data_IF_945734195352
#
_entry.id   IF_945734195352
#
_cell.length_a   1.000
_cell.length_b   1.000
_cell.length_c   1.000
_cell.angle_alpha   90.00
_cell.angle_beta   90.00
_cell.angle_gamma   90.00
#
_symmetry.space_group_name_H-M   'P 1'
#
loop_
_entity.id
_entity.type
_entity.pdbx_description
1 polymer ?
#
# COMPACT_ATOMS: atom_id res chain seq x y z
N UNK A 1 3.10 12.92 12.21
CA UNK A 1 2.07 14.01 11.51
C UNK A 1 0.68 13.80 12.16
N UNK A 2 -0.35 14.76 12.33
CA UNK A 2 -1.67 14.56 13.01
C UNK A 2 -2.14 13.81 12.11
N UNK A 3 -3.18 12.60 12.81
CA UNK A 3 -3.64 11.61 11.82
C UNK A 3 -5.27 11.21 13.02
N UNK A 4 -6.03 12.25 12.37
CA UNK A 4 -7.74 12.18 13.16
C UNK A 4 -8.55 10.85 13.10
N UNK A 5 -9.05 10.74 13.76
CA UNK A 5 -10.11 9.05 13.47
C UNK A 5 -10.75 9.54 12.13
N UNK A 6 -11.06 7.98 11.37
CA UNK A 6 -11.42 8.32 9.89
C UNK A 6 -10.55 8.36 9.37
N UNK A 7 -9.23 8.24 9.10
CA UNK A 7 -8.12 8.21 8.19
C UNK A 7 -7.49 6.21 8.47
N UNK A 8 -7.78 6.11 7.91
CA UNK A 8 -7.04 4.73 7.65
C UNK A 8 -6.10 4.26 6.41
N UNK A 9 -5.60 3.51 6.83
CA UNK A 9 -4.42 2.55 5.91
C UNK A 9 -5.40 1.50 5.15
N UNK A 10 -5.14 1.18 3.87
CA UNK A 10 -5.72 0.11 3.26
C UNK A 10 -6.27 -1.29 4.14
N UNK A 11 -4.86 -1.90 4.49
CA UNK A 11 -4.58 -2.87 5.41
C UNK A 11 -5.53 -2.48 6.70
N UNK A 12 -5.43 -1.09 7.73
CA UNK A 12 -6.16 -1.27 8.96
C UNK A 12 -7.43 -1.52 8.49
N UNK A 13 -7.89 -0.55 7.48
CA UNK A 13 -9.85 -0.75 6.79
C UNK A 13 -10.04 -2.27 6.83
N UNK A 14 -9.47 -3.39 5.99
CA UNK A 14 -9.62 -4.52 5.96
C UNK A 14 -9.77 -5.36 7.07
N UNK A 15 -8.36 -5.14 7.95
CA UNK A 15 -8.48 -5.86 9.33
C UNK A 15 -9.96 -5.48 9.86
N UNK A 16 -10.31 -4.16 9.75
CA UNK A 16 -11.18 -3.64 10.78
C UNK A 16 -12.97 -4.41 10.29
N UNK A 17 -12.80 -4.80 8.84
CA UNK A 17 -13.85 -5.73 8.31
C UNK A 17 -13.85 -6.96 8.61
N UNK A 18 -13.18 -7.49 8.27
CA UNK A 18 -12.52 -8.84 8.28
C UNK A 18 -12.63 -9.63 9.58
N UNK A 19 -11.79 -9.13 9.90
CA UNK A 19 -11.10 -9.68 11.65
C UNK A 19 -12.25 -9.61 12.62
N UNK A 20 -12.33 -7.69 12.48
CA UNK A 20 -13.67 -7.31 13.78
C UNK A 20 -14.87 -6.86 12.83
N UNK A 21 -15.17 -7.26 12.11
CA UNK A 21 -16.88 -7.20 11.53
C UNK A 21 -17.18 -5.80 12.23
N UNK A 22 -16.23 -4.90 11.20
CA UNK A 22 -16.42 -3.12 11.88
C UNK A 22 -16.70 -2.76 10.62
N UNK A 23 -17.35 -1.22 10.38
CA UNK A 23 -16.94 -0.97 9.18
C UNK A 23 -16.41 0.73 9.45
N UNK A 24 -15.40 0.81 8.75
CA UNK A 24 -14.13 1.72 9.02
C UNK A 24 -15.01 3.19 9.00
N UNK A 25 -16.22 3.48 7.82
CA UNK A 25 -16.77 4.87 7.72
C UNK A 25 -17.85 4.25 6.82
N UNK A 26 -18.53 4.81 6.73
CA UNK A 26 -19.67 4.89 5.77
C UNK A 26 -19.76 5.92 4.33
N UNK A 27 -19.67 7.43 4.26
CA UNK A 27 -19.04 7.74 3.16
C UNK A 27 -17.54 7.59 2.99
N UNK A 28 -16.90 7.17 1.78
CA UNK A 28 -15.62 7.07 1.76
C UNK A 28 -14.61 7.16 0.76
N UNK A 29 -13.66 8.08 0.87
CA UNK A 29 -13.02 8.35 -0.36
C UNK A 29 -11.55 7.44 0.01
N UNK A 30 -11.16 7.04 -1.01
CA UNK A 30 -9.56 6.27 -1.51
C UNK A 30 -8.91 7.00 -2.10
N UNK A 31 -7.53 7.12 -1.53
CA UNK A 31 -6.28 7.70 -2.32
C UNK A 31 -5.46 6.48 -2.74
N UNK A 32 -4.96 6.55 -3.99
CA UNK A 32 -4.28 5.58 -4.59
C UNK A 32 -5.15 4.60 -5.06
N UNK A 33 -4.73 4.41 -6.48
CA UNK A 33 -5.47 3.61 -7.61
C UNK A 33 -4.62 2.25 -7.26
N UNK A 34 -3.65 1.53 -6.25
CA UNK A 34 -3.28 0.33 -6.83
C UNK A 34 -4.10 -0.44 -6.25
N UNK A 35 -3.92 -2.07 -6.74
CA UNK A 35 -4.67 -3.34 -6.45
C UNK A 35 -5.65 -3.06 -5.42
N UNK A 36 -4.79 -2.74 -3.76
CA UNK A 36 -5.39 -2.90 -2.42
C UNK A 36 -6.46 -2.22 -2.56
N UNK A 37 -5.94 -0.47 -3.09
CA UNK A 37 -7.17 0.47 -3.03
C UNK A 37 -8.35 0.30 -3.62
N UNK A 38 -8.33 -0.40 -4.61
CA UNK A 38 -9.56 -0.97 -5.54
C UNK A 38 -9.97 -2.09 -4.96
N UNK A 39 -10.05 -2.94 -4.64
CA UNK A 39 -10.08 -3.91 -4.20
C UNK A 39 -10.88 -3.56 -2.89
N UNK A 40 -10.21 -2.66 -1.51
CA UNK A 40 -11.02 -2.17 -0.75
C UNK A 40 -12.47 -1.04 -1.39
N UNK A 41 -12.13 -0.31 -2.41
CA UNK A 41 -13.04 0.09 -2.61
C UNK A 41 -14.79 -0.42 -2.89
N UNK A 42 -13.89 -1.90 -3.56
CA UNK A 42 -15.35 -2.72 -4.20
C UNK A 42 -15.59 -3.39 -2.41
N UNK A 43 -14.75 -3.74 -1.66
CA UNK A 43 -15.32 -4.20 -0.77
C UNK A 43 -16.47 -3.67 0.47
N UNK A 44 -15.89 -2.05 0.53
CA UNK A 44 -16.64 -1.01 1.31
C UNK A 44 -17.69 -0.66 0.50
N UNK A 45 -18.04 -1.05 -0.36
CA UNK A 45 -19.28 -1.15 -1.13
C UNK A 45 -20.57 -1.88 -0.88
N UNK A 46 -19.80 -3.29 -1.12
CA UNK A 46 -20.31 -4.54 -0.97
C UNK A 46 -21.40 -4.53 0.88
N UNK A 47 -20.13 -4.11 1.41
CA UNK A 47 -20.50 -3.87 3.09
C UNK A 47 -21.48 -2.59 3.00
N UNK A 48 -21.74 -1.61 2.55
CA UNK A 48 -23.32 -0.81 2.22
C UNK A 48 -22.53 0.72 2.43
N UNK A 49 -20.73 1.15 2.69
CA UNK A 49 -20.53 2.18 2.48
C UNK A 49 -20.88 2.72 1.32
N UNK A 50 -20.84 4.32 0.95
CA UNK A 50 -20.78 4.92 -0.24
C UNK A 50 -18.98 5.18 -0.59
N UNK A 51 -18.97 4.79 -1.30
CA UNK A 51 -17.63 4.81 -2.07
C UNK A 51 -17.63 6.17 -3.00
N UNK A 52 -17.23 7.35 -2.14
CA UNK A 52 -17.56 8.61 -3.28
C UNK A 52 -16.76 8.68 -4.38
N UNK A 53 -15.27 8.21 -4.25
CA UNK A 53 -14.26 8.04 -5.55
C UNK A 53 -12.72 7.77 -4.93
N UNK A 54 -12.33 7.04 -5.83
CA UNK A 54 -10.88 6.71 -5.92
C UNK A 54 -10.31 7.94 -6.58
N UNK A 55 -9.05 8.52 -5.63
CA UNK A 55 -7.89 9.76 -6.95
C UNK A 55 -6.95 9.03 -6.47
N UNK A 56 -5.88 9.29 -7.62
CA UNK A 56 -4.96 9.05 -8.26
C UNK A 56 -3.59 9.86 -8.49
N UNK A 57 -2.90 10.36 -7.85
CA UNK A 57 -1.61 11.51 -8.33
C UNK A 57 -1.14 10.78 -9.16
N UNK A 58 -0.73 10.08 -10.10
CA UNK A 58 -0.60 9.84 -11.43
C UNK A 58 -1.58 9.75 -12.34
N UNK A 59 -1.17 10.24 -14.15
CA UNK A 59 -2.27 10.30 -14.80
C UNK A 59 -2.45 9.20 -15.31
N UNK A 60 -2.06 7.97 -14.76
CA UNK A 60 -2.62 6.49 -15.10
C UNK A 60 -2.83 5.82 -13.83
N UNK A 61 -3.67 4.82 -13.95
CA UNK A 61 -3.99 4.15 -12.94
C UNK A 61 -2.91 3.09 -12.38
N UNK A 62 -2.89 2.81 -11.04
CA UNK A 62 -1.36 2.02 -10.85
C UNK A 62 -1.44 0.64 -10.66
N UNK A 63 -2.76 0.34 -10.27
CA UNK A 63 -3.48 -1.15 -10.36
C UNK A 63 -3.46 -1.81 -11.80
N UNK A 64 -3.62 -3.30 -11.85
CA UNK A 64 -3.91 -3.65 -12.59
C UNK A 64 -5.42 -3.38 -13.29
N UNK A 65 -5.30 -3.08 -14.88
CA UNK A 65 -6.89 -3.23 -15.36
C UNK A 65 -8.01 -3.53 -15.38
N UNK A 66 -7.59 -5.40 -15.17
CA UNK A 66 -9.03 -5.86 -14.58
C UNK A 66 -9.72 -5.65 -13.40
N UNK A 67 -8.68 -5.28 -12.48
CA UNK A 67 -9.67 -3.96 -11.17
C UNK A 67 -10.23 -3.15 -11.06
N UNK A 68 -9.69 -2.13 -12.10
CA UNK A 68 -10.75 -1.25 -12.49
C UNK A 68 -11.86 -1.57 -13.04
N UNK A 69 -12.19 -2.10 -13.90
CA UNK A 69 -13.47 -2.85 -14.12
C UNK A 69 -14.45 -3.52 -12.76
N UNK A 70 -13.35 -4.78 -12.33
CA UNK A 70 -14.29 -5.95 -11.29
C UNK A 70 -14.14 -4.81 -10.16
N UNK A 71 -13.55 -3.80 -9.71
CA UNK A 71 -13.75 -3.03 -8.14
C UNK A 71 -14.08 -2.06 -8.60
N UNK A 72 -13.84 -0.87 -10.25
CA UNK A 72 -15.14 0.47 -10.00
C UNK A 72 -15.85 0.53 -10.89
N UNK A 73 -15.70 0.21 -12.20
CA UNK A 73 -16.64 0.21 -13.28
C UNK A 73 -17.97 -0.83 -12.73
N UNK A 74 -18.00 -1.85 -12.38
CA UNK A 74 -18.73 -2.38 -12.05
C UNK A 74 -19.50 -2.23 -11.18
N UNK A 75 -18.95 -1.07 -10.13
CA UNK A 75 -19.88 -0.27 -8.62
C UNK A 75 -20.16 1.03 -9.24
N UNK A 76 -19.78 1.46 -10.59
CA UNK A 76 -20.18 2.84 -10.94
C UNK A 76 -19.23 4.01 -10.01
N UNK A 77 -18.10 3.60 -9.30
CA UNK A 77 -17.19 4.60 -8.40
C UNK A 77 -15.95 5.18 -9.50
N UNK A 78 -16.32 6.30 -9.23
CA UNK A 78 -15.67 7.21 -9.58
C UNK A 78 -14.10 6.88 -9.74
N UNK A 79 -12.77 7.25 -11.13
CA UNK A 79 -11.30 7.39 -10.24
C UNK A 79 -10.90 8.95 -11.43
N UNK A 80 -10.63 9.53 -10.43
CA UNK A 80 -10.09 10.76 -10.74
C UNK A 80 -8.30 10.64 -10.75
N UNK A 81 -7.38 10.65 -11.77
CA UNK A 81 -6.15 10.65 -11.82
C UNK A 81 -5.72 12.00 -11.77
N UNK A 82 -4.58 12.58 -11.82
CA UNK A 82 -3.73 13.59 -11.56
C UNK A 82 -4.67 13.97 -10.50
N UNK A 83 -4.76 13.48 -9.54
CA UNK A 83 -5.66 13.94 -8.08
C UNK A 83 -5.06 14.20 -6.72
N UNK A 84 -5.30 14.59 -5.84
CA UNK A 84 -4.24 14.15 -4.35
C UNK A 84 -4.87 14.83 -3.47
N UNK A 85 -4.83 14.19 -2.41
CA UNK A 85 -5.63 14.99 -0.86
C UNK A 85 -4.51 15.91 -0.83
N UNK A 86 -4.59 17.15 -0.20
CA UNK A 86 -4.01 18.75 -0.11
C UNK A 86 -4.34 18.27 1.28
N UNK A 87 -5.21 18.74 1.70
CA UNK A 87 -5.61 18.69 3.03
C UNK A 87 -6.52 17.69 3.60
N UNK A 88 -6.64 17.72 5.60
CA UNK A 88 -7.59 16.82 6.01
C UNK A 88 -8.05 17.56 7.34
N UNK A 89 -9.48 17.72 6.84
CA UNK A 89 -10.32 18.79 7.61
C UNK A 89 -10.63 17.99 8.85
N UNK A 90 -10.81 18.49 10.05
CA UNK A 90 -11.04 17.67 11.78
C UNK A 90 -9.82 17.54 12.63
N UNK A 91 -10.17 17.44 13.65
CA UNK A 91 -8.69 17.80 14.28
C UNK A 91 -9.47 16.13 15.82
N UNK A 92 -10.45 16.22 15.69
CA UNK A 92 -10.68 14.87 16.67
C UNK A 92 -10.76 13.47 15.60
N UNK A 93 -11.75 13.80 14.67
CA UNK A 93 -12.00 12.97 13.97
C UNK A 93 -12.24 13.67 12.64
N UNK A 94 -12.18 12.94 11.31
CA UNK A 94 -12.12 13.45 10.20
C UNK A 94 -13.85 13.81 9.55
N UNK A 95 -13.63 15.11 9.23
CA UNK A 95 -14.77 16.11 8.59
C UNK A 95 -14.98 16.41 7.36
N UNK A 96 -13.88 15.82 6.36
CA UNK A 96 -14.19 16.04 5.32
C UNK A 96 -12.52 16.10 4.60
N UNK A 97 -12.02 16.29 3.34
CA UNK A 97 -10.28 16.25 2.71
C UNK A 97 -11.05 17.11 1.36
N UNK A 98 -9.61 18.33 1.40
CA UNK A 98 -9.48 18.86 -0.06
C UNK A 98 -8.90 17.99 -1.01
N UNK A 99 -9.33 18.08 -2.22
CA UNK A 99 -9.13 17.16 -3.26
C UNK A 99 -8.32 18.27 -4.14
N UNK A 100 -7.13 18.07 -4.78
CA UNK A 100 -6.47 19.25 -5.60
C UNK A 100 -6.07 17.92 -7.14
N UNK A 101 -6.74 18.82 -8.54
CA UNK A 101 -6.43 18.71 -9.75
C UNK A 101 -4.29 18.70 -9.35
N UNK A 102 -3.64 18.03 -9.82
CA UNK A 102 -1.92 18.82 -9.64
C UNK A 102 -1.98 19.76 -10.32
N UNK A 103 -2.71 20.16 -11.42
CA UNK A 103 -2.85 21.42 -11.63
C UNK A 103 -3.84 22.68 -11.54
N UNK A 104 -4.57 22.45 -10.97
CA UNK A 104 -5.75 23.39 -10.87
C UNK A 104 -6.51 23.22 -9.52
N UNK A 105 -7.52 23.61 -9.12
CA UNK A 105 -8.71 24.11 -8.38
C UNK A 105 -8.71 22.94 -7.05
N UNK A 106 -9.34 23.41 -6.41
CA UNK A 106 -9.32 22.83 -5.33
C UNK A 106 -11.09 22.70 -4.72
N UNK A 107 -11.58 21.10 -4.34
CA UNK A 107 -12.83 21.11 -4.17
C UNK A 107 -12.71 19.98 -2.54
N UNK A 108 -13.69 20.28 -1.80
CA UNK A 108 -13.96 19.63 -0.60
C UNK A 108 -14.33 18.19 -0.86
N UNK A 109 -14.24 17.26 -0.10
CA UNK A 109 -15.03 16.08 0.23
C UNK A 109 -14.88 15.44 1.44
N UNK A 110 -15.85 14.89 1.99
CA UNK A 110 -16.65 13.86 3.28
C UNK A 110 -15.34 12.99 4.06
N UNK A 111 -16.23 12.29 5.15
CA UNK A 111 -16.23 11.83 6.48
C UNK A 111 -14.70 11.12 6.86
N UNK A 112 -14.27 10.24 5.69
CA UNK A 112 -13.64 9.20 5.83
C UNK A 112 -12.64 8.87 4.62
N UNK A 113 -10.96 8.83 5.06
CA UNK A 113 -9.96 8.68 4.02
C UNK A 113 -9.56 7.40 4.37
N UNK A 114 -9.04 6.59 2.80
CA UNK A 114 -8.08 5.22 3.04
C UNK A 114 -7.31 5.62 1.86
N UNK A 115 -5.96 5.51 2.69
CA UNK A 115 -4.49 5.87 2.16
C UNK A 115 -4.22 3.98 1.56
N UNK A 116 -3.94 4.13 0.26
CA UNK A 116 -3.76 3.01 -0.57
C UNK A 116 -1.83 3.31 -1.50
N UNK A 117 -1.29 4.38 -0.94
CA UNK A 117 -0.17 5.06 -1.78
C UNK A 117 1.48 4.25 -1.81
N UNK A 118 0.57 3.20 -1.69
CA UNK A 118 1.98 2.01 -1.89
C UNK A 118 2.70 1.57 -0.53
N UNK A 119 3.54 0.36 -0.59
CA UNK A 119 3.57 -0.10 0.61
C UNK A 119 5.38 -0.08 0.86
N UNK A 120 5.88 0.09 1.94
CA UNK A 120 7.21 0.20 2.27
C UNK A 120 7.60 -0.64 2.83
N UNK A 121 8.81 -1.60 2.75
CA UNK A 121 9.59 -2.88 3.16
C UNK A 121 10.02 -2.73 4.59
N UNK A 122 9.18 -3.27 5.90
CA UNK A 122 9.52 -3.25 7.04
C UNK A 122 10.57 -3.97 7.62
N UNK A 123 11.57 -3.04 7.73
CA UNK A 123 12.86 -3.33 8.09
C UNK A 123 13.34 -3.09 9.42
N UNK A 124 12.57 -2.87 10.28
CA UNK A 124 12.77 -2.55 12.08
C UNK A 124 13.47 -3.11 12.70
N UNK A 125 13.53 -5.03 12.27
CA UNK A 125 14.21 -5.66 12.76
C UNK A 125 15.66 -5.92 12.12
N UNK A 126 15.51 -5.48 11.02
CA UNK A 126 17.04 -5.52 10.12
C UNK A 126 17.60 -4.49 10.63
N UNK A 127 17.49 -3.18 10.69
CA UNK A 127 17.98 -1.84 11.01
C UNK A 127 18.85 -2.36 12.76
N UNK A 128 17.92 -3.19 13.51
CA UNK A 128 18.18 -3.31 15.06
C UNK A 128 19.30 -4.62 15.04
N UNK A 129 18.90 -5.48 14.22
CA UNK A 129 20.25 -5.87 14.17
C UNK A 129 21.70 -5.72 13.43
N UNK A 130 21.89 -4.35 12.59
CA UNK A 130 22.48 -3.83 11.83
C UNK A 130 23.43 -3.47 11.09
N UNK A 131 22.59 -4.52 10.46
CA UNK A 131 21.57 -4.62 8.85
C UNK A 131 21.92 -3.32 8.16
N UNK A 132 22.50 -3.06 6.69
CA UNK A 132 22.70 -1.64 6.47
C UNK A 132 20.87 -1.84 5.23
N UNK A 133 20.50 -0.51 5.26
CA UNK A 133 19.37 -0.44 4.56
C UNK A 133 19.19 0.49 3.37
N UNK A 134 19.35 0.44 2.42
CA UNK A 134 19.22 1.14 0.83
C UNK A 134 18.46 2.38 1.20
N UNK A 135 18.54 3.59 1.06
CA UNK A 135 17.52 5.06 1.17
C UNK A 135 16.86 4.92 -0.12
N UNK A 136 17.00 4.13 -0.90
CA UNK A 136 15.88 4.46 -2.07
C UNK A 136 14.84 3.71 -2.01
N UNK A 137 15.49 1.81 -2.14
CA UNK A 137 14.02 0.65 -2.02
C UNK A 137 13.88 0.64 -0.57
N UNK A 138 14.39 1.04 0.61
CA UNK A 138 14.03 1.22 1.41
C UNK A 138 14.39 -0.73 2.07
N UNK A 139 14.75 -1.30 1.32
CA UNK A 139 15.26 -2.88 1.50
C UNK A 139 16.41 -2.89 2.29
N UNK A 140 16.75 -4.04 2.80
CA UNK A 140 18.06 -4.75 3.14
C UNK A 140 19.04 -4.17 1.59
N UNK A 141 20.59 -3.81 2.11
CA UNK A 141 21.97 -3.57 0.90
C UNK A 141 22.05 -5.23 0.59
N UNK A 142 22.01 -6.03 -0.12
CA UNK A 142 22.37 -7.30 0.03
C UNK A 142 23.73 -7.38 -1.09
N UNK A 143 24.16 -8.60 -1.37
CA UNK A 143 24.89 -8.68 -2.57
C UNK A 143 24.32 -9.71 -3.65
N UNK A 144 24.34 -10.25 -4.50
CA UNK A 144 24.63 -11.38 -5.65
C UNK A 144 23.56 -12.78 -5.06
N UNK A 145 24.09 -13.01 -3.73
CA UNK A 145 23.41 -14.23 -3.31
C UNK A 145 22.55 -13.63 -2.70
N UNK A 146 21.79 -12.51 -2.37
CA UNK A 146 20.81 -12.57 -1.58
C UNK A 146 21.44 -12.02 0.10
N UNK A 147 22.56 -11.99 0.49
CA UNK A 147 23.42 -11.83 1.42
C UNK A 147 23.53 -10.98 1.82
N UNK A 148 23.09 -10.13 3.46
CA UNK A 148 23.31 -8.79 3.87
C UNK A 148 24.65 -8.43 4.44
N UNK A 149 25.15 -7.55 4.63
CA UNK A 149 26.35 -7.18 4.80
C UNK A 149 26.28 -7.72 6.65
N UNK A 150 25.32 -8.96 7.17
CA UNK A 150 25.71 -9.76 8.17
C UNK A 150 25.69 -11.27 7.47
N UNK A 151 27.17 -11.40 7.66
CA UNK A 151 27.21 -13.31 7.43
C UNK A 151 26.50 -13.91 7.50
N UNK A 152 25.95 -14.94 6.87
CA UNK A 152 24.51 -15.77 7.28
C UNK A 152 23.15 -15.04 7.37
N UNK A 153 23.14 -13.67 7.08
CA UNK A 153 21.71 -13.61 6.68
C UNK A 153 21.16 -12.99 5.72
N UNK A 154 20.27 -13.78 4.91
CA UNK A 154 19.55 -13.19 3.94
C UNK A 154 18.32 -12.11 4.02
N UNK A 155 18.11 -11.99 3.02
CA UNK A 155 17.29 -10.50 2.55
C UNK A 155 16.49 -11.35 1.18
N UNK A 156 15.09 -11.46 0.87
CA UNK A 156 14.66 -11.82 0.13
C UNK A 156 12.73 -11.05 0.32
N UNK A 157 12.49 -10.85 -0.91
CA UNK A 157 10.31 -10.88 -0.83
C UNK A 157 10.24 -9.01 -0.95
N UNK A 158 9.23 -9.28 -0.26
CA UNK A 158 8.54 -7.67 0.46
C UNK A 158 9.18 -7.14 1.21
N UNK A 159 10.05 -6.97 1.71
CA UNK A 159 11.05 -6.86 2.72
C UNK A 159 11.82 -6.06 2.29
N UNK A 160 13.05 -6.70 0.99
CA UNK A 160 13.83 -6.59 0.35
C UNK A 160 13.34 -5.43 -0.57
N UNK A 161 12.28 -5.27 -1.32
CA UNK A 161 11.96 -4.60 -1.93
C UNK A 161 10.16 -5.11 -2.69
N UNK A 162 9.09 -4.19 -2.72
CA UNK A 162 7.96 -4.82 -3.08
C UNK A 162 8.27 -4.95 -4.28
N UNK A 163 7.30 -5.98 -4.38
CA UNK A 163 6.47 -7.24 -6.31
C UNK A 163 5.70 -6.97 -6.03
N UNK A 164 5.32 -6.54 -7.60
CA UNK A 164 3.80 -6.92 -7.56
C UNK A 164 2.83 -7.94 -7.28
N UNK A 165 3.44 -9.07 -7.93
CA UNK A 165 2.91 -10.42 -7.72
C UNK A 165 4.01 -11.36 -7.22
N UNK A 166 2.93 -11.78 -6.56
CA UNK A 166 3.71 -12.89 -5.43
C UNK A 166 4.95 -14.27 -6.21
N UNK A 167 4.42 -14.28 -7.25
CA UNK A 167 5.27 -15.27 -8.11
C UNK A 167 6.75 -14.92 -8.11
N UNK A 168 6.67 -13.49 -8.51
CA UNK A 168 8.51 -13.13 -8.06
C UNK A 168 8.92 -12.81 -6.75
N UNK A 169 7.93 -13.00 -5.92
CA UNK A 169 8.33 -13.46 -4.63
C UNK A 169 9.14 -14.68 -4.17
N UNK A 170 8.30 -15.59 -5.00
CA UNK A 170 9.00 -16.96 -4.97
C UNK A 170 9.79 -17.24 -5.55
N UNK A 171 9.86 -16.92 -6.91
CA UNK A 171 11.36 -17.33 -7.11
C UNK A 171 12.66 -16.71 -6.89
N UNK A 172 12.19 -15.76 -6.45
CA UNK A 172 13.85 -14.84 -5.53
C UNK A 172 13.85 -15.87 -4.14
N UNK A 173 12.60 -16.11 -3.35
CA UNK A 173 13.03 -16.94 -2.03
C UNK A 173 13.61 -18.04 -2.39
N UNK A 174 13.10 -19.03 -3.23
CA UNK A 174 14.05 -20.14 -4.13
C UNK A 174 15.46 -19.73 -4.37
N UNK A 175 15.83 -18.83 -5.17
CA UNK A 175 17.33 -18.30 -5.11
C UNK A 175 18.08 -17.95 -3.95
N UNK A 176 17.65 -17.12 -3.19
CA UNK A 176 17.84 -17.08 -1.78
C UNK A 176 17.86 -18.27 -1.17
N UNK A 177 16.85 -19.63 -1.00
CA UNK A 177 17.50 -20.34 -0.54
C UNK A 177 18.27 -21.32 -0.80
N UNK A 178 18.57 -21.80 -2.33
CA UNK A 178 19.69 -22.55 -2.63
C UNK A 178 21.09 -21.30 -2.39
N UNK A 179 21.38 -20.09 -2.15
CA UNK A 179 22.76 -19.56 -1.51
C UNK A 179 22.57 -19.83 -0.33
N UNK A 180 21.69 -19.54 0.62
CA UNK A 180 21.67 -19.92 2.05
C UNK A 180 22.04 -21.44 2.14
N UNK A 181 22.16 -22.28 1.33
CA UNK A 181 22.53 -23.69 1.31
C UNK A 181 23.63 -23.75 1.14
N UNK A 182 24.32 -23.33 -0.17
CA UNK A 182 25.65 -23.11 -0.28
C UNK A 182 26.30 -22.40 0.55
N UNK A 183 25.65 -21.63 1.20
CA UNK A 183 26.48 -20.63 2.54
C UNK A 183 26.61 -21.83 3.58
N UNK A 184 25.90 -22.57 3.78
CA UNK A 184 26.24 -23.46 5.24
C UNK A 184 26.76 -24.21 5.07
N UNK A 185 26.60 -24.95 3.24
CA UNK A 185 27.43 -26.19 3.39
C UNK A 185 29.51 -25.29 2.87
N UNK A 186 29.76 -24.35 2.95
CA UNK A 186 30.74 -23.63 2.68
C UNK A 186 31.23 -23.49 1.32
N UNK A 187 29.85 -23.70 0.76
CA UNK A 187 30.17 -23.41 -1.02
C UNK A 187 29.87 -21.94 -1.46
N UNK A 188 29.40 -20.97 -0.49
CA UNK A 188 29.18 -19.69 -0.50
C UNK A 188 30.49 -18.76 -0.85
#
# INVERSE_FOLDING_TARGET
GERPAGVFTAGTAQAYMNLYNRMPGKEVVILGSGDIGMIMARRMTLEGAHVQAVFELMPYPSGLPRNIVQCLDDYNIPLYLSHTVTEIHGRDRLTGVTISEVDANRRPIPDTLILSVGLIPENKLLEDAGIAIDPHTNGAVVDENLQTNVPGVFSAGNVLHVHDLVDFVSMESEALARHAAAYVEGKG
#
